data_IF_223040104410
#
_entry.id   IF_223040104410
#
_cell.length_a   1.000
_cell.length_b   1.000
_cell.length_c   1.000
_cell.angle_alpha   90.00
_cell.angle_beta   90.00
_cell.angle_gamma   90.00
#
_symmetry.space_group_name_H-M   'P 1'
#
loop_
_entity.id
_entity.type
_entity.pdbx_description
1 polymer ?
#
# COMPACT_ATOMS: atom_id res chain seq x y z
N UNK A 1 -12.60 6.57 42.58
CA UNK A 1 -12.76 6.51 41.11
C UNK A 1 -12.04 6.82 40.36
N UNK A 2 -10.52 6.44 39.99
CA UNK A 2 -9.24 6.64 39.64
C UNK A 2 -8.51 5.57 38.31
N UNK A 3 -8.84 3.93 38.78
CA UNK A 3 -8.52 3.17 38.89
C UNK A 3 -8.69 2.67 37.12
N UNK A 4 -10.08 2.40 37.08
CA UNK A 4 -11.14 2.84 36.02
C UNK A 4 -10.98 2.94 34.74
N UNK A 5 -10.79 4.09 34.78
CA UNK A 5 -10.44 4.95 33.72
C UNK A 5 -9.50 5.00 33.27
N UNK A 6 -8.30 5.01 33.69
CA UNK A 6 -7.03 4.66 33.15
C UNK A 6 -6.79 3.26 32.53
N UNK A 7 -7.32 2.10 32.70
CA UNK A 7 -7.57 0.80 31.76
C UNK A 7 -8.20 1.19 31.03
N UNK A 8 -9.86 1.86 30.31
CA UNK A 8 -10.06 2.14 29.42
C UNK A 8 -10.01 3.05 29.11
N UNK A 9 -8.68 3.57 29.08
CA UNK A 9 -8.55 4.32 28.31
C UNK A 9 -7.15 3.83 27.46
N UNK A 10 -6.33 2.99 28.29
CA UNK A 10 -5.23 2.10 27.60
C UNK A 10 -5.75 0.66 26.34
N UNK A 11 -7.08 0.03 27.07
CA UNK A 11 -7.80 -0.34 26.20
C UNK A 11 -8.14 0.10 24.64
N UNK A 12 -8.60 1.15 24.54
CA UNK A 12 -8.95 2.13 23.42
C UNK A 12 -8.20 2.05 22.46
N UNK A 13 -6.75 2.35 23.56
CA UNK A 13 -5.30 2.15 22.24
C UNK A 13 -5.43 1.28 22.05
N UNK A 14 -5.44 0.39 22.45
CA UNK A 14 -4.63 -0.86 22.05
C UNK A 14 -5.79 -1.36 20.98
N UNK A 15 -7.22 -1.16 21.15
CA UNK A 15 -8.29 -1.85 19.81
C UNK A 15 -8.05 -1.00 18.72
N UNK A 16 -7.79 0.57 19.06
CA UNK A 16 -7.04 1.01 17.70
C UNK A 16 -5.49 0.28 16.85
N UNK A 17 -5.05 -0.03 17.31
CA UNK A 17 -3.69 -0.46 16.78
C UNK A 17 -4.35 -2.35 16.31
N UNK A 18 -5.04 -2.77 17.23
CA UNK A 18 -5.56 -4.02 16.58
C UNK A 18 -6.49 -3.86 15.33
N UNK A 19 -7.07 -3.00 15.44
CA UNK A 19 -8.01 -2.73 14.11
C UNK A 19 -7.31 -2.16 12.75
N UNK A 20 -5.84 -1.61 12.77
CA UNK A 20 -4.62 -1.35 12.06
C UNK A 20 -4.03 -2.18 11.57
N UNK A 21 -4.32 -3.63 11.91
CA UNK A 21 -3.39 -4.68 11.53
C UNK A 21 -4.55 -5.83 11.29
N UNK A 22 -6.12 -5.43 11.42
CA UNK A 22 -6.96 -6.09 10.89
C UNK A 22 -7.45 -5.99 9.43
N UNK A 23 -6.84 -4.66 9.46
CA UNK A 23 -6.49 -3.94 7.81
C UNK A 23 -6.20 -4.98 6.82
N UNK A 24 -5.09 -5.54 7.59
CA UNK A 24 -3.64 -6.31 6.65
C UNK A 24 -4.92 -7.85 6.09
N UNK A 25 -5.53 -7.60 6.37
CA UNK A 25 -6.56 -9.38 6.35
C UNK A 25 -6.94 -9.24 4.52
N UNK A 26 -6.87 -10.00 4.16
CA UNK A 26 -7.78 -9.95 2.72
C UNK A 26 -9.06 -9.68 2.87
N UNK A 27 -9.63 -9.34 1.64
CA UNK A 27 -9.20 -9.24 -0.01
C UNK A 27 -8.19 -8.53 -0.53
N UNK A 28 -6.99 -9.72 -0.84
CA UNK A 28 -5.82 -8.46 -1.62
C UNK A 28 -6.49 -8.46 -3.42
N UNK A 29 -5.95 -7.18 -3.75
CA UNK A 29 -6.30 -6.28 -4.98
C UNK A 29 -5.42 -6.77 -5.84
N UNK A 30 -5.53 -7.19 -7.06
CA UNK A 30 -4.14 -7.11 -7.83
C UNK A 30 -4.52 -5.99 -9.19
N UNK A 31 -3.97 -5.00 -9.22
CA UNK A 31 -3.95 -4.22 -10.75
C UNK A 31 -2.58 -4.53 -11.82
N UNK A 32 -2.80 -3.97 -12.26
CA UNK A 32 -1.85 -4.29 -13.78
C UNK A 32 -2.12 -2.86 -14.45
N UNK A 33 -0.78 -2.79 -14.68
CA UNK A 33 -0.61 -1.48 -15.98
C UNK A 33 0.52 -0.77 -15.59
N UNK A 34 0.38 0.56 -16.55
CA UNK A 34 1.92 1.37 -16.13
C UNK A 34 2.08 2.30 -15.10
N UNK A 35 3.14 2.47 -14.55
CA UNK A 35 3.37 3.61 -13.69
C UNK A 35 2.86 4.82 -14.26
N UNK A 36 1.77 5.45 -13.72
CA UNK A 36 1.65 6.14 -14.17
C UNK A 36 2.33 7.84 -13.36
N UNK A 37 2.43 7.68 -12.22
CA UNK A 37 3.49 8.82 -11.49
C UNK A 37 3.22 8.40 -9.93
N UNK A 38 4.57 9.04 -9.93
CA UNK A 38 5.11 8.92 -8.09
C UNK A 38 5.00 9.98 -7.17
N UNK A 39 4.55 9.52 -5.77
CA UNK A 39 4.47 11.15 -5.03
C UNK A 39 5.00 10.66 -3.41
N UNK A 40 5.42 11.06 -3.28
CA UNK A 40 6.30 11.58 -1.90
C UNK A 40 5.35 12.59 -1.15
N UNK A 41 4.88 11.70 0.28
CA UNK A 41 4.09 12.31 0.95
C UNK A 41 5.12 13.54 1.97
N UNK A 42 4.74 14.29 2.32
CA UNK A 42 5.81 15.13 3.29
C UNK A 42 5.98 14.35 4.46
N UNK A 43 5.21 13.38 5.04
CA UNK A 43 5.13 12.75 5.92
C UNK A 43 6.54 11.58 5.74
N UNK A 44 7.08 11.65 4.65
CA UNK A 44 8.43 11.01 4.24
C UNK A 44 7.52 9.35 3.82
N UNK A 45 6.29 9.22 3.84
CA UNK A 45 5.86 8.11 2.80
C UNK A 45 5.67 7.91 1.27
N UNK A 46 5.95 6.82 0.87
CA UNK A 46 5.91 7.21 -1.15
C UNK A 46 4.87 5.89 -1.32
N UNK A 47 4.24 6.76 -2.36
CA UNK A 47 3.23 6.39 -3.01
C UNK A 47 3.49 6.11 -4.63
N UNK A 48 3.15 5.72 -5.18
CA UNK A 48 2.77 5.37 -6.56
C UNK A 48 0.95 4.82 -7.56
N UNK A 49 1.04 5.52 -8.53
CA UNK A 49 -0.17 5.10 -9.35
C UNK A 49 -0.09 4.44 -10.13
N UNK A 50 -0.60 2.92 -10.35
CA UNK A 50 -0.84 2.15 -11.72
C UNK A 50 -2.09 1.67 -11.92
N UNK A 51 -2.42 2.10 -12.90
CA UNK A 51 -3.91 1.75 -13.72
C UNK A 51 -5.22 2.28 -12.85
N UNK A 52 -4.95 3.49 -11.99
CA UNK A 52 -6.04 4.34 -11.09
C UNK A 52 -6.03 4.00 -10.04
N UNK A 53 -5.30 2.98 -9.28
CA UNK A 53 -4.98 2.66 -8.10
C UNK A 53 -3.61 3.29 -7.26
N UNK A 54 -4.17 4.24 -6.37
CA UNK A 54 -3.01 4.86 -5.65
C UNK A 54 -2.41 3.50 -4.59
N UNK A 55 -1.18 3.53 -4.36
CA UNK A 55 -0.21 1.98 -3.69
C UNK A 55 0.79 2.83 -2.66
N UNK A 56 0.84 2.51 -1.64
CA UNK A 56 1.63 2.79 -1.17
C UNK A 56 2.80 1.73 -1.15
N UNK A 57 4.03 2.42 -0.78
CA UNK A 57 5.39 1.71 -0.96
C UNK A 57 6.49 2.29 -0.17
N UNK A 58 7.55 0.78 -0.15
CA UNK A 58 8.74 1.34 0.54
C UNK A 58 9.89 2.44 -0.23
N UNK A 59 10.68 3.32 -0.07
CA UNK A 59 11.43 4.33 0.18
C UNK A 59 12.39 3.45 -1.12
N UNK A 60 12.90 2.32 -1.01
CA UNK A 60 13.49 1.71 -1.98
C UNK A 60 13.13 1.12 -3.13
N UNK A 61 12.13 0.68 -2.79
CA UNK A 61 11.04 0.45 -3.85
C UNK A 61 10.30 1.46 -5.02
N UNK A 62 10.25 2.62 -4.23
CA UNK A 62 9.84 3.64 -4.98
C UNK A 62 10.88 4.36 -5.75
N UNK A 63 12.65 4.20 -4.84
CA UNK A 63 13.17 4.75 -5.95
C UNK A 63 13.45 3.41 -7.19
N UNK A 64 13.48 2.52 -7.47
CA UNK A 64 13.87 1.27 -8.16
C UNK A 64 12.67 1.54 -9.46
N UNK A 65 11.08 1.86 -8.97
CA UNK A 65 10.55 2.22 -10.63
C UNK A 65 10.56 3.52 -10.63
N UNK A 66 10.53 3.10 -12.38
CA UNK A 66 10.16 4.37 -13.50
C UNK A 66 8.89 4.76 -13.83
N UNK A 67 8.35 5.83 -13.74
CA UNK A 67 6.92 6.44 -14.79
C UNK A 67 7.35 5.86 -16.18
N UNK A 68 5.86 4.75 -16.35
CA UNK A 68 5.86 4.09 -18.04
C UNK A 68 6.35 2.63 -17.84
N UNK A 69 7.01 2.05 -16.36
CA UNK A 69 7.11 0.71 -16.01
C UNK A 69 5.77 0.15 -16.20
N UNK A 70 5.67 -1.10 -16.78
CA UNK A 70 4.73 -1.90 -16.36
C UNK A 70 4.66 -2.88 -15.05
N UNK A 71 3.96 -2.77 -14.59
CA UNK A 71 3.67 -3.73 -13.29
C UNK A 71 2.35 -3.94 -12.89
N UNK A 72 3.06 -5.31 -12.34
CA UNK A 72 1.44 -6.31 -11.68
C UNK A 72 1.98 -5.96 -10.12
N UNK A 73 0.91 -5.45 -9.37
CA UNK A 73 0.98 -5.04 -8.33
C UNK A 73 -0.28 -5.92 -7.28
N UNK A 74 0.34 -6.63 -7.03
CA UNK A 74 -0.56 -7.17 -5.65
C UNK A 74 -0.64 -6.03 -3.85
N UNK A 75 -2.10 -5.62 -3.41
CA UNK A 75 -2.02 -4.89 -2.51
C UNK A 75 -3.08 -5.34 -1.74
N UNK A 76 -2.80 -4.51 -0.17
CA UNK A 76 -4.11 -5.09 0.87
C UNK A 76 -5.24 -4.09 0.66
N UNK A 77 -6.40 -4.03 1.22
CA UNK A 77 -7.48 -3.21 1.73
C UNK A 77 -6.96 -1.93 1.66
N UNK A 78 -5.78 -1.58 3.10
CA UNK A 78 -5.34 -0.79 3.14
C UNK A 78 -4.09 -0.17 2.34
N UNK A 79 -4.43 -0.15 0.79
CA UNK A 79 -3.38 0.40 -0.03
C UNK A 79 -1.69 -0.03 -0.41
N UNK A 80 -1.46 -0.67 0.66
CA UNK A 80 -0.25 -1.66 0.93
C UNK A 80 -0.08 -2.35 0.07
N UNK A 81 1.43 -2.39 -0.92
CA UNK A 81 1.63 -3.34 -1.88
C UNK A 81 2.18 -4.50 -0.98
N UNK A 82 1.69 -5.30 -1.28
CA UNK A 82 2.60 -6.94 -0.57
C UNK A 82 3.54 -7.44 -2.09
N UNK A 83 3.37 -7.42 -3.10
CA UNK A 83 4.21 -7.98 -4.58
C UNK A 83 4.13 -6.98 -5.70
N UNK A 84 5.19 -6.86 -6.18
CA UNK A 84 4.82 -5.87 -7.33
C UNK A 84 5.98 -6.73 -8.38
N UNK A 85 5.30 -7.07 -9.38
CA UNK A 85 6.24 -7.63 -10.81
C UNK A 85 6.33 -7.09 -12.11
N UNK A 86 7.32 -6.69 -12.13
CA UNK A 86 7.67 -6.06 -13.55
C UNK A 86 6.94 -6.77 -14.28
N UNK A 87 6.67 -6.63 -15.66
CA UNK A 87 6.53 -7.44 -16.96
C UNK A 87 6.40 -6.54 -18.07
N UNK A 88 6.54 -7.05 -18.83
CA UNK A 88 6.49 -6.82 -20.22
C UNK A 88 5.33 -6.96 -20.65
N UNK A 89 4.51 -6.40 -21.83
CA UNK A 89 3.12 -6.79 -22.12
C UNK A 89 3.59 -7.54 -23.51
N UNK A 90 3.02 -8.43 -23.49
CA UNK A 90 3.38 -9.36 -24.77
C UNK A 90 2.39 -8.52 -26.40
N UNK A 91 1.70 -7.70 -26.04
CA UNK A 91 1.70 -6.88 -27.41
C UNK A 91 2.71 -5.91 -28.04
N UNK A 92 3.14 -6.93 -28.71
CA UNK A 92 4.56 -6.51 -29.82
C UNK A 92 4.99 -7.92 -31.02
N UNK A 93 4.40 -8.78 -30.70
CA UNK A 93 3.95 -9.88 -31.97
C UNK A 93 2.84 -10.20 -32.27
N UNK A 94 1.97 -9.63 -32.98
CA UNK A 94 1.39 -9.65 -34.60
C UNK A 94 1.43 -8.38 -35.10
#
# INVERSE_FOLDING_TARGET
MGVYALVKTVSRRLESIVMSLTDALPPYNVVQGALNSKETSPDGTCYFYVAAAKIEVDEATFGMLEVGDMLKVRYTRGDRAINIDRYVPLNGQE
#
